data_IF_215959040814
#
_entry.id   IF_215959040814
#
_cell.length_a   1.000
_cell.length_b   1.000
_cell.length_c   1.000
_cell.angle_alpha   90.00
_cell.angle_beta   90.00
_cell.angle_gamma   90.00
#
_symmetry.space_group_name_H-M   'P 1'
#
loop_
_entity.id
_entity.type
_entity.pdbx_description
1 polymer ?
#
# COMPACT_ATOMS: atom_id res chain seq x y z
N UNK A 1 -24.45 38.80 41.71
CA UNK A 1 -25.19 38.84 40.52
C UNK A 1 -24.29 39.68 39.49
N UNK A 2 -24.35 38.76 38.09
CA UNK A 2 -23.44 39.26 36.79
C UNK A 2 -24.66 39.38 36.06
N UNK A 3 -24.48 40.72 35.26
CA UNK A 3 -24.88 41.10 34.16
C UNK A 3 -23.86 40.52 33.05
N UNK A 4 -24.58 39.60 31.83
CA UNK A 4 -23.90 39.11 30.70
C UNK A 4 -23.73 40.42 29.49
N UNK A 5 -22.01 40.37 29.16
CA UNK A 5 -20.78 40.83 27.77
C UNK A 5 -21.42 39.90 26.76
N UNK A 6 -22.28 40.07 25.60
CA UNK A 6 -22.58 39.34 24.73
C UNK A 6 -21.04 39.89 23.42
N UNK A 7 -21.12 38.90 22.96
CA UNK A 7 -19.87 39.38 21.70
C UNK A 7 -19.68 40.21 20.78
N UNK A 8 -18.62 40.74 20.59
CA UNK A 8 -18.23 41.76 19.64
C UNK A 8 -17.67 41.12 18.79
N UNK A 9 -18.34 41.05 17.58
CA UNK A 9 -17.49 40.13 15.60
C UNK A 9 -17.00 41.76 15.52
N UNK A 10 -15.66 41.48 15.09
CA UNK A 10 -14.57 42.34 14.47
C UNK A 10 -14.82 41.36 13.48
N UNK A 11 -14.59 42.06 12.06
CA UNK A 11 -14.48 41.74 10.92
C UNK A 11 -13.17 42.37 10.55
N UNK A 12 -12.17 41.81 10.43
CA UNK A 12 -11.35 42.34 9.47
C UNK A 12 -11.13 41.87 8.27
N UNK A 13 -11.47 42.60 7.39
CA UNK A 13 -11.37 42.28 5.41
C UNK A 13 -9.62 42.57 5.19
N UNK A 14 -9.04 41.52 5.19
CA UNK A 14 -8.16 41.32 4.30
C UNK A 14 -8.35 41.38 3.04
N UNK A 15 -7.63 41.57 2.22
CA UNK A 15 -7.22 41.31 0.87
C UNK A 15 -7.21 39.88 0.51
N UNK A 16 -7.81 39.19 -0.12
CA UNK A 16 -7.77 37.84 -0.61
C UNK A 16 -6.27 37.94 -1.33
N UNK A 17 -5.14 37.28 -0.88
CA UNK A 17 -4.03 37.03 -1.16
C UNK A 17 -4.73 35.73 -1.90
N UNK A 18 -4.18 35.48 -3.29
CA UNK A 18 -4.97 34.50 -3.84
C UNK A 18 -4.31 33.17 -3.35
N UNK A 19 -4.09 32.51 -2.30
CA UNK A 19 -3.60 31.26 -2.15
C UNK A 19 -2.94 30.91 -3.11
N UNK A 20 -1.52 30.67 -3.26
CA UNK A 20 -0.85 29.89 -4.85
C UNK A 20 -1.61 28.59 -5.20
N UNK A 21 -2.28 28.44 -6.36
CA UNK A 21 -2.99 27.46 -6.55
C UNK A 21 -1.68 26.42 -6.67
N UNK A 22 -1.86 25.14 -6.24
CA UNK A 22 -0.86 24.21 -6.02
C UNK A 22 -0.01 23.87 -7.01
N UNK A 23 1.34 23.86 -7.53
CA UNK A 23 1.99 23.74 -8.62
C UNK A 23 1.30 22.11 -9.01
N UNK A 24 1.57 22.85 -10.29
CA UNK A 24 0.61 22.00 -11.46
C UNK A 24 1.17 20.75 -11.53
N UNK A 25 0.54 19.63 -10.99
CA UNK A 25 0.83 18.34 -10.49
C UNK A 25 2.32 17.29 -11.88
N UNK A 26 1.67 18.13 -13.43
CA UNK A 26 2.84 17.99 -13.99
C UNK A 26 4.15 18.57 -13.88
N UNK A 27 4.39 19.56 -13.28
CA UNK A 27 5.73 20.06 -13.16
C UNK A 27 6.35 18.98 -12.42
N UNK A 28 6.59 18.28 -12.10
CA UNK A 28 7.44 16.89 -10.88
C UNK A 28 7.07 15.88 -11.35
N UNK A 29 7.32 15.57 -12.97
CA UNK A 29 7.29 14.78 -14.12
C UNK A 29 6.72 13.65 -13.84
N UNK A 30 6.51 12.66 -14.88
CA UNK A 30 5.55 11.21 -14.67
C UNK A 30 5.97 10.64 -13.40
N UNK A 31 7.31 10.52 -13.15
CA UNK A 31 7.45 9.29 -12.00
C UNK A 31 7.92 10.52 -10.41
N UNK A 32 7.10 10.86 -9.64
CA UNK A 32 6.65 11.64 -8.74
C UNK A 32 8.07 11.13 -7.41
N UNK A 33 8.55 11.75 -6.97
CA UNK A 33 9.88 11.70 -5.66
C UNK A 33 8.89 11.48 -4.42
N UNK A 34 9.26 11.41 -3.25
CA UNK A 34 8.46 10.74 -2.31
C UNK A 34 8.11 12.26 -1.59
N UNK A 35 9.42 13.21 -1.75
CA UNK A 35 9.39 14.50 -1.04
C UNK A 35 8.20 15.22 -1.64
N UNK A 36 8.49 15.57 -3.15
CA UNK A 36 7.45 16.25 -4.08
C UNK A 36 6.05 15.62 -3.72
N UNK A 37 5.57 14.57 -3.49
CA UNK A 37 4.10 13.89 -3.42
C UNK A 37 3.64 14.65 -1.89
N UNK A 38 4.89 14.91 -0.39
CA UNK A 38 4.44 15.21 0.51
C UNK A 38 4.13 16.56 0.18
N UNK A 39 5.61 17.57 -0.43
CA UNK A 39 4.61 18.70 -0.54
C UNK A 39 3.71 19.07 -1.58
N UNK A 40 3.51 17.86 -2.00
CA UNK A 40 1.79 18.88 -3.00
C UNK A 40 0.85 18.20 -1.83
N UNK A 41 0.91 17.31 -0.90
CA UNK A 41 -0.06 17.16 -0.13
C UNK A 41 0.17 18.22 0.70
N UNK A 42 0.46 19.22 1.88
CA UNK A 42 0.87 20.50 2.03
C UNK A 42 0.15 21.11 1.66
N UNK A 43 0.39 21.51 0.08
CA UNK A 43 0.27 22.57 -0.15
C UNK A 43 -1.81 22.28 -0.57
N UNK A 44 -1.95 20.86 -0.72
CA UNK A 44 -3.07 20.30 -0.82
C UNK A 44 -4.32 20.87 -0.04
N UNK A 45 -3.79 20.56 1.56
CA UNK A 45 -4.58 21.29 2.68
C UNK A 45 -4.68 22.44 2.89
N UNK A 46 -3.57 23.23 2.51
CA UNK A 46 -3.44 24.86 2.44
C UNK A 46 -4.45 25.61 1.13
N UNK A 47 -4.43 24.66 -0.04
CA UNK A 47 -5.01 25.56 -0.78
C UNK A 47 -6.98 25.38 -0.42
N UNK A 48 -7.44 24.26 -0.29
CA UNK A 48 -8.57 23.92 -0.07
C UNK A 48 -9.06 23.67 1.56
N UNK A 49 -8.21 24.72 2.67
CA UNK A 49 -8.33 25.06 3.72
C UNK A 49 -8.72 24.16 4.64
N UNK A 50 -8.29 22.87 4.35
CA UNK A 50 -8.93 21.58 5.48
C UNK A 50 -8.29 21.48 6.64
N UNK A 51 -8.80 21.84 7.44
CA UNK A 51 -8.58 21.52 8.89
C UNK A 51 -8.27 19.70 9.40
N UNK A 52 -6.88 19.86 9.34
CA UNK A 52 -6.41 18.40 9.76
C UNK A 52 -6.23 18.76 11.97
N UNK A 53 -6.05 17.46 12.35
CA UNK A 53 -6.16 18.04 13.88
C UNK A 53 -4.77 16.36 13.34
N UNK A 54 -3.57 16.83 13.52
CA UNK A 54 -2.56 15.98 13.99
C UNK A 54 -2.14 15.28 15.60
N UNK A 55 -1.60 14.68 16.03
CA UNK A 55 -1.29 14.09 17.39
C UNK A 55 -2.66 13.45 17.91
N UNK A 56 -3.56 12.67 16.88
CA UNK A 56 -4.69 12.29 17.59
C UNK A 56 -4.87 10.64 17.11
N UNK A 57 -4.71 9.65 17.30
CA UNK A 57 -4.36 8.53 17.17
C UNK A 57 -6.18 8.25 17.68
N UNK A 58 -6.65 7.36 16.57
CA UNK A 58 -8.21 6.46 17.43
C UNK A 58 -7.63 5.50 16.91
N UNK A 59 -8.20 4.57 18.26
CA UNK A 59 -8.14 3.53 18.38
C UNK A 59 -9.04 2.43 18.25
N UNK A 60 -10.37 2.98 18.39
CA UNK A 60 -10.92 2.26 18.18
C UNK A 60 -12.52 3.06 17.66
N UNK A 61 -13.68 2.71 17.73
CA UNK A 61 -15.10 3.18 16.64
C UNK A 61 -15.88 2.41 17.29
N UNK A 62 -16.58 3.01 18.32
CA UNK A 62 -17.96 2.58 18.64
C UNK A 62 -19.33 3.20 18.39
N UNK A 63 -20.51 2.68 18.63
CA UNK A 63 -21.95 3.10 18.25
C UNK A 63 -21.90 3.90 19.83
N UNK A 64 -22.68 5.52 19.80
CA UNK A 64 -23.48 6.09 20.61
C UNK A 64 -24.26 4.69 21.38
N UNK A 65 -24.82 4.94 22.42
CA UNK A 65 -25.77 3.94 23.31
C UNK A 65 -27.18 3.68 22.53
N UNK A 66 -27.54 5.42 22.09
CA UNK A 66 -28.88 5.67 21.11
C UNK A 66 -29.15 5.48 19.56
N UNK A 67 -27.54 4.72 19.24
CA UNK A 67 -26.85 4.47 17.99
C UNK A 67 -27.68 5.41 17.20
N UNK A 68 -27.59 6.74 17.32
CA UNK A 68 -27.55 8.07 16.49
C UNK A 68 -26.15 8.51 15.60
N UNK A 69 -24.95 8.35 16.42
CA UNK A 69 -23.68 8.89 16.21
C UNK A 69 -22.41 7.85 16.33
N UNK A 70 -21.54 8.11 15.72
CA UNK A 70 -20.02 7.21 15.76
C UNK A 70 -19.26 7.75 16.52
N UNK A 71 -18.94 6.92 18.01
CA UNK A 71 -18.13 7.96 19.05
C UNK A 71 -16.28 6.85 18.29
N UNK A 72 -15.42 8.15 18.14
CA UNK A 72 -14.07 7.65 18.14
C UNK A 72 -12.93 8.17 19.21
N UNK A 73 -12.98 6.79 19.94
CA UNK A 73 -11.84 6.64 21.39
C UNK A 73 -10.50 7.33 20.47
N UNK A 74 -9.89 8.06 20.86
CA UNK A 74 -8.38 9.01 20.60
C UNK A 74 -7.95 9.26 21.85
N UNK A 75 -6.09 9.11 21.59
CA UNK A 75 -5.15 9.49 22.13
C UNK A 75 -5.43 10.32 23.95
N UNK A 76 -5.77 10.21 24.57
CA UNK A 76 -5.44 11.03 26.33
C UNK A 76 -6.99 11.08 26.36
N UNK A 77 -7.90 9.70 25.97
CA UNK A 77 -8.85 10.06 26.71
C UNK A 77 -10.24 10.50 26.19
N UNK A 78 -9.96 11.25 24.99
CA UNK A 78 -10.87 12.25 23.98
C UNK A 78 -11.36 11.10 23.30
N UNK A 79 -13.10 11.52 22.94
CA UNK A 79 -14.07 11.07 22.21
C UNK A 79 -14.74 11.93 21.38
N UNK A 80 -14.87 11.80 20.08
CA UNK A 80 -15.53 12.88 19.42
C UNK A 80 -16.67 11.92 18.94
N UNK A 81 -17.75 12.93 18.31
CA UNK A 81 -18.70 11.86 18.19
C UNK A 81 -19.06 12.46 16.63
N UNK A 82 -19.67 12.05 15.49
CA UNK A 82 -20.01 12.10 14.53
C UNK A 82 -21.34 10.96 14.08
N UNK A 83 -22.29 11.90 13.76
CA UNK A 83 -23.59 10.50 12.70
C UNK A 83 -22.64 10.04 11.53
N UNK A 84 -21.55 10.57 10.90
CA UNK A 84 -20.72 9.76 10.21
C UNK A 84 -19.70 9.62 10.16
N UNK A 85 -19.16 8.52 10.02
CA UNK A 85 -17.50 8.58 10.27
C UNK A 85 -16.71 7.88 8.93
N UNK A 86 -15.84 8.25 8.27
CA UNK A 86 -14.99 7.58 7.31
C UNK A 86 -13.80 7.27 7.79
N UNK A 87 -13.74 5.66 7.41
CA UNK A 87 -12.24 4.79 7.84
C UNK A 87 -11.87 5.23 6.54
N UNK A 88 -10.51 6.19 6.65
CA UNK A 88 -9.52 6.36 5.66
C UNK A 88 -7.69 6.27 5.91
N UNK A 89 -7.85 4.77 6.67
CA UNK A 89 -6.23 4.72 7.30
C UNK A 89 -5.27 4.10 6.73
N UNK A 90 -5.62 3.13 5.04
CA UNK A 90 -5.04 3.19 3.92
C UNK A 90 -4.83 1.37 4.06
N UNK A 91 -4.60 1.00 2.87
CA UNK A 91 -4.31 -0.17 2.75
C UNK A 91 -2.93 -1.21 2.99
N UNK A 92 -2.04 -0.22 3.55
CA UNK A 92 -0.17 -1.33 3.62
C UNK A 92 -0.14 -0.33 5.42
N UNK A 93 -1.07 -0.88 6.59
CA UNK A 93 -0.72 -0.25 7.63
C UNK A 93 0.49 -1.04 8.77
N UNK A 94 -0.40 -2.46 8.83
CA UNK A 94 0.41 -2.78 9.60
C UNK A 94 1.23 -3.95 9.18
N UNK A 95 2.93 -3.67 9.23
CA UNK A 95 3.64 -4.89 8.87
C UNK A 95 3.30 -6.07 9.02
N UNK A 96 3.33 -7.35 7.95
CA UNK A 96 3.04 -8.51 7.96
C UNK A 96 4.32 -9.55 7.65
N UNK A 97 5.13 -9.91 9.18
CA UNK A 97 5.65 -10.98 9.10
C UNK A 97 5.12 -12.52 9.06
N UNK A 98 5.08 -13.51 8.01
CA UNK A 98 4.76 -14.79 8.56
C UNK A 98 5.13 -15.53 9.89
N UNK A 99 4.43 -16.44 10.66
CA UNK A 99 4.54 -16.89 11.69
C UNK A 99 5.68 -18.42 11.36
N UNK A 100 6.80 -18.38 11.27
CA UNK A 100 8.01 -18.58 10.35
C UNK A 100 8.21 -20.24 11.62
N UNK A 101 8.05 -20.94 11.57
CA UNK A 101 8.91 -22.26 12.35
C UNK A 101 10.28 -21.85 12.72
N UNK A 102 10.46 -22.15 13.96
CA UNK A 102 11.65 -21.95 14.21
C UNK A 102 12.48 -20.12 14.36
N UNK A 103 11.75 -19.42 14.12
CA UNK A 103 11.76 -17.50 14.13
C UNK A 103 12.08 -17.14 15.44
N UNK A 104 11.22 -17.60 16.04
CA UNK A 104 11.96 -17.43 17.66
C UNK A 104 12.92 -17.50 18.21
N UNK A 105 14.15 -18.76 17.44
CA UNK A 105 15.01 -18.96 17.94
C UNK A 105 16.30 -18.67 17.21
N UNK A 106 16.07 -17.80 16.06
CA UNK A 106 16.59 -17.15 14.90
C UNK A 106 17.70 -16.31 15.29
N UNK A 107 19.20 -16.68 14.78
CA UNK A 107 20.65 -15.52 15.78
C UNK A 107 20.69 -14.50 14.93
N UNK A 108 20.62 -14.85 13.63
CA UNK A 108 20.67 -13.68 12.17
C UNK A 108 19.77 -12.32 12.41
N UNK A 109 19.71 -12.05 11.64
CA UNK A 109 19.55 -10.45 12.00
C UNK A 109 18.11 -10.45 10.90
N UNK A 110 16.98 -9.98 11.47
CA UNK A 110 15.31 -10.53 10.88
C UNK A 110 14.79 -8.84 10.76
N UNK A 111 14.44 -8.68 9.87
CA UNK A 111 13.87 -6.74 9.86
C UNK A 111 12.59 -7.06 9.18
N UNK A 112 11.18 -6.41 8.79
CA UNK A 112 10.44 -6.28 7.85
C UNK A 112 10.94 -5.20 7.19
N UNK A 113 10.39 -4.89 6.04
CA UNK A 113 10.64 -4.00 4.75
C UNK A 113 10.42 -2.63 5.16
N UNK A 114 9.19 -2.53 6.28
CA UNK A 114 8.98 -1.06 6.43
C UNK A 114 9.95 -0.34 7.28
N UNK A 115 11.22 -1.16 8.09
CA UNK A 115 12.55 -0.91 8.64
C UNK A 115 13.07 -0.93 7.78
N UNK A 116 13.48 -0.95 6.59
CA UNK A 116 14.52 -0.52 5.33
C UNK A 116 14.45 0.75 5.48
N UNK A 117 15.46 1.99 4.74
CA UNK A 117 15.35 2.85 4.92
C UNK A 117 16.44 3.03 3.52
N UNK A 118 17.69 2.50 3.24
CA UNK A 118 18.76 2.47 2.29
C UNK A 118 19.22 1.73 2.17
N UNK A 119 20.15 1.23 1.41
CA UNK A 119 21.17 0.12 1.36
C UNK A 119 21.91 0.04 1.89
N UNK A 120 22.88 1.35 2.89
CA UNK A 120 24.15 1.75 2.97
C UNK A 120 24.20 0.66 4.49
N UNK A 121 23.59 0.44 5.32
CA UNK A 121 23.85 -0.48 6.75
C UNK A 121 23.98 -2.33 5.77
N UNK A 122 23.80 -2.53 4.78
CA UNK A 122 23.85 -3.44 4.11
C UNK A 122 25.13 -3.82 3.05
N UNK A 123 25.74 -3.14 2.77
CA UNK A 123 27.20 -2.76 2.21
C UNK A 123 28.20 -3.65 2.44
N UNK A 124 28.41 -4.91 1.75
CA UNK A 124 29.56 -5.77 2.04
C UNK A 124 28.62 -7.04 2.68
N UNK A 125 27.32 -6.57 2.85
CA UNK A 125 26.18 -7.91 3.76
C UNK A 125 25.73 -8.59 2.45
N UNK A 126 25.51 -10.13 2.78
CA UNK A 126 24.70 -11.21 2.42
C UNK A 126 23.49 -11.72 3.20
N UNK A 127 22.75 -10.88 2.03
CA UNK A 127 20.92 -10.75 2.35
C UNK A 127 19.80 -11.03 1.74
N UNK A 128 19.22 -11.68 2.59
CA UNK A 128 18.13 -12.77 1.24
C UNK A 128 16.90 -11.66 1.87
N UNK A 129 16.17 -11.42 0.17
CA UNK A 129 14.67 -10.74 0.72
C UNK A 129 13.59 -11.60 0.08
N UNK A 130 12.58 -11.55 1.23
CA UNK A 130 12.07 -12.30 1.38
C UNK A 130 10.38 -12.09 0.57
N UNK A 131 10.39 -12.10 -0.77
CA UNK A 131 8.89 -11.60 -1.13
C UNK A 131 9.07 -10.80 -2.32
N UNK A 132 8.84 -10.92 -3.91
CA UNK A 132 8.94 -10.50 -4.89
C UNK A 132 7.50 -9.69 -5.59
N UNK A 133 6.96 -9.17 -4.33
CA UNK A 133 6.00 -7.96 -4.51
C UNK A 133 7.08 -6.60 -5.32
N UNK A 134 6.31 -5.43 -5.17
CA UNK A 134 7.17 -4.15 -5.81
C UNK A 134 8.22 -3.89 -4.91
N UNK A 135 7.75 -3.62 -3.77
CA UNK A 135 8.99 -3.38 -2.26
C UNK A 135 10.42 -4.66 -2.60
N UNK A 136 9.85 -5.69 -2.26
CA UNK A 136 10.92 -6.18 -2.63
C UNK A 136 11.93 -6.63 -3.37
N UNK A 137 11.56 -6.21 -4.86
CA UNK A 137 11.86 -6.15 -6.08
C UNK A 137 12.55 -5.32 -5.90
N UNK A 138 12.51 -3.44 -5.70
CA UNK A 138 13.16 -2.38 -5.13
C UNK A 138 14.30 -2.77 -4.70
N UNK A 139 13.94 -3.12 -3.07
CA UNK A 139 14.76 -3.60 -2.55
C UNK A 139 15.98 -4.63 -2.76
N UNK A 140 15.72 -5.47 -3.59
CA UNK A 140 16.24 -6.74 -3.89
C UNK A 140 17.87 -5.44 -5.00
N UNK A 141 17.12 -4.56 -5.92
CA UNK A 141 17.93 -3.91 -6.97
C UNK A 141 18.37 -3.01 -6.09
N UNK A 142 17.96 -1.79 -5.15
CA UNK A 142 18.64 -0.96 -4.49
C UNK A 142 19.92 -1.30 -3.53
N UNK A 143 19.84 -2.61 -2.91
CA UNK A 143 20.88 -3.62 -1.91
C UNK A 143 21.97 -4.07 -3.18
N UNK A 144 21.65 -3.87 -3.92
CA UNK A 144 22.99 -4.57 -5.32
C UNK A 144 23.54 -3.07 -5.54
N UNK A 145 22.75 -2.19 -5.87
CA UNK A 145 23.55 -0.96 -6.54
C UNK A 145 24.14 -0.48 -5.03
N UNK A 146 23.62 -0.62 -3.72
CA UNK A 146 24.58 -0.12 -2.43
C UNK A 146 25.65 -0.88 -2.31
N UNK A 147 26.15 -2.32 -2.98
CA UNK A 147 27.44 -2.99 -2.56
C UNK A 147 27.36 -3.99 -1.56
N UNK A 148 25.91 -4.90 -1.51
CA UNK A 148 26.26 -5.99 -0.47
C UNK A 148 26.89 -6.86 -1.88
N UNK A 149 27.26 -7.86 -0.92
CA UNK A 149 28.34 -9.04 -1.51
C UNK A 149 26.95 -10.10 -2.68
N UNK A 150 26.31 -10.01 -1.84
CA UNK A 150 25.33 -11.49 -2.22
C UNK A 150 24.04 -11.03 -1.83
N UNK A 151 22.91 -11.05 -3.03
CA UNK A 151 21.62 -10.83 -2.79
C UNK A 151 21.13 -11.53 -2.99
N UNK A 152 20.06 -12.42 -2.05
CA UNK A 152 18.97 -13.45 -2.62
C UNK A 152 17.45 -13.39 -2.54
N UNK A 153 16.93 -13.61 -3.55
CA UNK A 153 15.24 -13.45 -3.31
C UNK A 153 14.60 -14.70 -3.56
N UNK A 154 14.04 -14.37 -2.22
CA UNK A 154 13.01 -15.88 -1.84
C UNK A 154 11.74 -15.59 -2.45
N UNK A 155 10.96 -16.59 -3.37
CA UNK A 155 9.76 -16.71 -4.14
C UNK A 155 8.90 -17.74 -4.22
N UNK A 156 7.99 -17.11 -3.42
CA UNK A 156 6.65 -18.48 -3.61
C UNK A 156 6.05 -18.54 -4.57
N UNK A 157 5.43 -17.59 -4.78
CA UNK A 157 4.71 -17.40 -6.12
C UNK A 157 5.18 -16.80 -7.14
N UNK A 158 5.44 -17.06 -8.36
CA UNK A 158 6.56 -16.55 -9.56
C UNK A 158 5.31 -15.17 -9.78
N UNK A 159 5.59 -14.00 -9.93
CA UNK A 159 4.80 -12.74 -10.09
C UNK A 159 5.10 -12.74 -11.51
N UNK A 160 3.72 -11.72 -11.77
CA UNK A 160 3.71 -11.14 -13.01
C UNK A 160 5.01 -9.93 -13.09
N UNK A 161 6.02 -9.97 -13.99
CA UNK A 161 6.50 -8.18 -14.17
C UNK A 161 6.28 -8.15 -15.43
N UNK A 162 6.10 -6.45 -15.40
CA UNK A 162 6.44 -5.87 -16.46
C UNK A 162 6.98 -4.34 -16.51
N UNK A 163 7.71 -3.97 -17.61
CA UNK A 163 8.31 -2.76 -17.72
C UNK A 163 7.40 -1.92 -17.26
N UNK A 164 8.07 -0.80 -16.03
CA UNK A 164 7.70 0.22 -15.67
C UNK A 164 6.79 1.15 -16.89
N UNK A 165 7.57 1.37 -17.74
CA UNK A 165 7.07 1.73 -19.36
C UNK A 165 7.53 1.21 -20.29
N UNK A 166 6.26 1.09 -21.49
CA UNK A 166 6.55 0.29 -22.57
C UNK A 166 6.28 1.68 -23.62
N UNK A 167 7.51 1.62 -24.59
CA UNK A 167 7.77 2.77 -25.52
C UNK A 167 6.84 3.98 -25.09
N UNK A 168 6.89 4.52 -23.77
CA UNK A 168 6.50 6.27 -23.77
C UNK A 168 5.25 6.04 -22.87
N UNK A 169 4.47 4.74 -23.04
CA UNK A 169 2.81 4.22 -22.84
C UNK A 169 3.01 3.98 -21.13
N UNK A 170 2.13 4.33 -20.26
CA UNK A 170 2.13 4.08 -18.55
C UNK A 170 1.36 2.50 -18.79
N UNK A 171 1.69 2.41 -17.65
CA UNK A 171 0.99 0.92 -17.50
C UNK A 171 -0.24 1.23 -16.82
N UNK A 172 -0.51 2.13 -16.24
CA UNK A 172 -1.10 2.63 -15.31
C UNK A 172 -2.59 3.18 -16.83
N UNK A 173 -2.17 3.92 -17.61
CA UNK A 173 -3.47 3.84 -19.07
C UNK A 173 -3.54 2.51 -19.29
N UNK A 174 -3.12 1.85 -19.68
CA UNK A 174 -3.77 0.20 -19.98
C UNK A 174 -4.55 0.06 -19.35
N UNK A 175 -4.54 -0.10 -17.64
CA UNK A 175 -4.80 -0.60 -16.56
C UNK A 175 -6.59 0.02 -16.75
N UNK A 176 -6.96 1.27 -17.26
CA UNK A 176 -7.54 2.17 -17.43
C UNK A 176 -8.28 1.36 -18.78
N UNK A 177 -7.76 1.44 -19.63
CA UNK A 177 -8.66 0.68 -20.70
C UNK A 177 -8.80 -0.37 -20.45
N UNK A 178 -8.12 -1.45 -20.44
CA UNK A 178 -8.36 -2.97 -20.01
C UNK A 178 -9.69 -3.27 -19.36
N UNK A 179 -9.99 -2.47 -18.57
CA UNK A 179 -11.13 -2.97 -17.76
C UNK A 179 -12.37 -2.63 -17.70
N UNK A 180 -12.58 -2.92 -18.90
CA UNK A 180 -13.63 -2.81 -19.81
C UNK A 180 -13.95 -4.09 -20.43
N UNK A 181 -13.00 -4.71 -20.73
CA UNK A 181 -12.76 -5.97 -21.75
C UNK A 181 -12.82 -7.62 -21.35
N UNK A 182 -13.32 -8.42 -21.60
CA UNK A 182 -13.46 -9.93 -20.93
C UNK A 182 -12.00 -10.27 -20.50
N UNK A 183 -11.81 -10.94 -19.50
CA UNK A 183 -10.79 -11.21 -18.88
C UNK A 183 -9.27 -12.01 -19.48
N UNK A 184 -10.20 -12.86 -20.10
CA UNK A 184 -9.75 -13.89 -21.14
C UNK A 184 -8.89 -13.22 -22.02
N UNK A 185 -9.34 -12.35 -22.81
CA UNK A 185 -8.96 -11.71 -23.68
C UNK A 185 -7.96 -10.60 -23.53
N UNK A 186 -7.83 -10.07 -22.56
CA UNK A 186 -6.80 -9.20 -21.52
C UNK A 186 -5.74 -10.14 -21.36
N UNK A 187 -6.14 -10.88 -20.55
CA UNK A 187 -5.20 -12.29 -20.02
C UNK A 187 -4.20 -12.90 -21.20
N UNK A 188 -4.78 -13.43 -22.61
CA UNK A 188 -4.19 -13.49 -23.74
C UNK A 188 -3.20 -12.63 -24.42
N UNK A 189 -3.78 -11.73 -24.37
CA UNK A 189 -3.00 -10.53 -25.05
C UNK A 189 -1.93 -9.89 -23.60
N UNK A 190 -2.13 -10.05 -22.52
CA UNK A 190 -0.91 -9.43 -21.80
C UNK A 190 0.18 -10.89 -21.87
N UNK A 191 0.15 -12.05 -21.91
CA UNK A 191 0.99 -13.07 -21.90
C UNK A 191 1.92 -12.87 -23.63
N UNK A 192 1.38 -12.65 -24.69
CA UNK A 192 2.15 -12.26 -25.87
C UNK A 192 2.83 -10.84 -25.41
N UNK A 193 2.17 -10.29 -24.89
CA UNK A 193 2.94 -9.20 -24.85
C UNK A 193 4.33 -9.35 -23.82
N UNK A 194 3.83 -9.78 -22.82
CA UNK A 194 5.29 -10.24 -21.99
C UNK A 194 6.49 -11.14 -22.46
N UNK A 195 5.64 -12.27 -23.42
CA UNK A 195 6.73 -12.94 -23.90
C UNK A 195 7.44 -11.97 -25.03
N UNK A 196 6.91 -11.21 -25.78
CA UNK A 196 7.54 -10.52 -26.51
C UNK A 196 8.78 -9.07 -25.63
N UNK A 197 8.19 -8.66 -24.81
CA UNK A 197 9.05 -7.51 -24.18
C UNK A 197 9.71 -7.97 -22.99
N UNK A 198 9.77 -8.93 -22.56
CA UNK A 198 10.58 -9.89 -21.01
C UNK A 198 11.66 -11.14 -21.48
N UNK A 199 12.75 -11.10 -21.80
CA UNK A 199 13.18 -12.63 -21.38
C UNK A 199 12.82 -13.40 -20.35
N UNK A 200 13.05 -14.81 -21.00
CA UNK A 200 12.63 -15.93 -20.35
C UNK A 200 13.94 -15.86 -18.88
N UNK A 201 13.34 -16.09 -17.67
CA UNK A 201 14.39 -16.43 -16.68
C UNK A 201 14.42 -17.81 -16.24
N UNK A 202 13.65 -18.68 -16.95
CA UNK A 202 13.25 -19.78 -16.13
C UNK A 202 14.49 -20.20 -15.57
N UNK A 203 15.80 -20.46 -16.29
CA UNK A 203 17.07 -21.10 -15.71
C UNK A 203 17.39 -20.49 -14.87
N UNK A 204 16.93 -19.25 -14.68
CA UNK A 204 17.60 -18.49 -13.06
C UNK A 204 16.13 -18.39 -12.30
N UNK A 205 15.65 -19.10 -12.15
CA UNK A 205 14.33 -20.15 -10.93
C UNK A 205 13.35 -18.99 -10.84
N UNK A 206 13.22 -17.99 -11.97
CA UNK A 206 12.37 -17.48 -12.12
C UNK A 206 11.19 -17.65 -13.59
N UNK A 207 10.57 -18.82 -13.34
CA UNK A 207 9.91 -19.27 -14.72
C UNK A 207 9.00 -18.20 -15.31
N UNK A 208 7.73 -18.04 -16.29
CA UNK A 208 6.77 -17.89 -16.73
C UNK A 208 6.03 -17.83 -15.60
N UNK A 209 4.77 -17.33 -15.00
CA UNK A 209 3.73 -17.32 -14.51
C UNK A 209 2.22 -18.08 -15.09
N UNK A 210 2.36 -19.61 -14.27
CA UNK A 210 0.89 -19.87 -15.23
C UNK A 210 -0.11 -19.56 -14.89
N UNK A 211 -0.59 -18.37 -14.40
CA UNK A 211 -1.55 -17.29 -14.08
C UNK A 211 -1.95 -16.02 -14.78
N UNK A 212 -3.33 -15.82 -15.58
CA UNK A 212 -3.54 -14.92 -15.85
C UNK A 212 -3.00 -13.41 -15.69
N UNK A 213 -2.48 -12.57 -16.01
CA UNK A 213 -1.93 -11.05 -15.57
C UNK A 213 -3.44 -10.72 -15.12
N UNK A 214 -4.38 -10.49 -15.69
CA UNK A 214 -5.12 -9.40 -15.18
C UNK A 214 -6.52 -10.09 -13.94
N UNK A 215 -6.13 -11.37 -14.61
CA UNK A 215 -6.49 -12.02 -12.97
C UNK A 215 -6.38 -12.36 -11.88
N UNK A 216 -5.05 -12.41 -11.83
CA UNK A 216 -3.83 -12.10 -10.19
C UNK A 216 -4.60 -10.23 -10.09
N UNK A 217 -4.91 -9.75 -10.68
CA UNK A 217 -4.74 -7.78 -10.67
C UNK A 217 -6.05 -8.31 -9.56
N UNK A 218 -7.08 -8.77 -10.53
CA UNK A 218 -8.58 -8.63 -9.52
C UNK A 218 -8.78 -9.85 -8.27
N UNK A 219 -7.67 -10.33 -8.23
CA UNK A 219 -7.46 -10.91 -6.90
C UNK A 219 -6.68 -9.94 -5.86
N UNK A 220 -6.01 -9.09 -6.34
CA UNK A 220 -4.88 -7.94 -5.74
C UNK A 220 -3.85 -7.71 -5.73
N UNK A 221 -3.24 -9.01 -6.47
CA UNK A 221 -2.22 -9.12 -6.83
C UNK A 221 -1.79 -8.34 -8.28
N UNK A 222 -1.37 -7.17 -8.15
CA UNK A 222 -0.22 -5.84 -8.92
C UNK A 222 0.73 -7.13 -9.50
N UNK A 223 0.94 -6.45 -10.80
CA UNK A 223 2.40 -6.94 -11.29
C UNK A 223 3.45 -5.97 -10.66
N UNK A 224 4.45 -6.82 -10.50
CA UNK A 224 5.99 -6.22 -10.05
C UNK A 224 6.19 -5.38 -11.43
N UNK A 225 6.38 -4.05 -11.16
CA UNK A 225 6.84 -3.12 -11.76
C UNK A 225 8.70 -3.38 -12.21
N UNK A 226 8.90 -3.60 -12.98
CA UNK A 226 10.57 -4.15 -13.59
C UNK A 226 11.40 -2.47 -13.45
N UNK A 227 12.24 -2.70 -12.32
CA UNK A 227 13.01 -1.20 -12.40
C UNK A 227 14.35 -1.49 -12.60
N UNK A 228 15.29 -2.67 -12.81
CA UNK A 228 16.65 -3.43 -13.07
C UNK A 228 16.41 -4.81 -12.35
N UNK A 229 14.91 -5.76 -12.13
CA UNK A 229 14.82 -6.95 -11.54
C UNK A 229 15.25 -7.90 -12.76
N UNK A 230 14.88 -7.65 -13.86
CA UNK A 230 15.01 -8.67 -14.66
C UNK A 230 16.61 -8.88 -14.95
N UNK A 231 17.05 -7.76 -15.41
CA UNK A 231 19.07 -7.59 -15.68
C UNK A 231 19.75 -8.06 -14.46
N UNK A 232 19.14 -7.56 -13.25
CA UNK A 232 20.00 -8.46 -11.84
C UNK A 232 19.96 -9.97 -11.65
N UNK A 233 19.03 -10.54 -12.39
CA UNK A 233 18.48 -11.74 -12.07
C UNK A 233 18.95 -12.22 -13.47
N UNK A 234 19.23 -11.62 -14.52
CA UNK A 234 20.06 -12.56 -15.68
C UNK A 234 21.44 -12.56 -15.83
N UNK A 235 22.02 -11.28 -14.85
CA UNK A 235 23.21 -11.21 -15.10
C UNK A 235 23.65 -11.90 -13.60
N UNK A 236 22.58 -12.70 -12.89
CA UNK A 236 23.25 -13.18 -11.86
C UNK A 236 23.44 -12.84 -10.57
N UNK A 237 23.88 -10.79 -10.69
CA UNK A 237 23.61 -10.40 -9.59
C UNK A 237 22.66 -10.63 -8.68
N UNK A 238 21.49 -10.90 -8.84
CA UNK A 238 20.47 -11.37 -8.13
C UNK A 238 20.21 -12.91 -7.79
N UNK A 239 20.44 -13.58 -6.70
CA UNK A 239 19.86 -15.11 -6.83
C UNK A 239 18.84 -15.52 -6.60
N UNK A 240 17.61 -16.27 -7.40
CA UNK A 240 16.26 -16.75 -6.91
C UNK A 240 16.09 -17.84 -6.10
N UNK A 241 15.49 -17.59 -5.38
CA UNK A 241 15.38 -18.97 -3.98
C UNK A 241 14.20 -19.62 -3.95
N UNK A 242 13.76 -20.34 -3.75
CA UNK A 242 12.73 -20.94 -2.94
C UNK A 242 12.28 -20.51 -1.67
N UNK A 243 10.88 -20.38 -1.36
CA UNK A 243 10.43 -19.42 -0.64
C UNK A 243 11.15 -20.14 1.01
N UNK A 244 10.83 -19.45 1.75
CA UNK A 244 11.32 -19.37 3.17
C UNK A 244 10.25 -20.41 3.67
N UNK A 245 10.58 -21.56 4.23
CA UNK A 245 9.79 -22.59 4.69
C UNK A 245 9.95 -22.28 6.92
N UNK A 246 11.33 -22.36 7.16
CA UNK A 246 11.24 -22.42 8.35
C UNK A 246 12.84 -21.81 8.99
N UNK A 247 12.77 -21.34 10.16
CA UNK A 247 14.57 -20.81 10.35
C UNK A 247 14.92 -22.21 11.51
N UNK A 248 16.07 -22.33 11.48
CA UNK A 248 16.72 -23.31 12.31
C UNK A 248 18.64 -22.35 12.76
N UNK A 249 18.17 -22.02 14.14
CA UNK A 249 18.94 -20.91 14.50
C UNK A 249 20.04 -19.91 13.36
N UNK A 250 21.18 -20.18 12.98
CA UNK A 250 21.23 -19.36 12.32
C UNK A 250 21.26 -19.64 10.64
N UNK A 251 20.41 -20.78 10.66
CA UNK A 251 19.98 -20.85 8.84
C UNK A 251 18.17 -20.35 8.69
N UNK A 252 18.38 -20.19 7.61
CA UNK A 252 17.19 -20.31 6.78
C UNK A 252 16.90 -21.72 5.89
N UNK A 253 15.68 -22.33 6.45
CA UNK A 253 15.25 -23.32 5.77
C UNK A 253 14.23 -23.33 4.33
N UNK A 254 14.90 -23.61 2.78
CA UNK A 254 14.20 -22.96 1.75
C UNK A 254 12.89 -24.25 1.62
N UNK A 255 11.81 -23.75 0.79
CA UNK A 255 10.65 -25.27 0.50
C UNK A 255 10.81 -26.31 -0.35
N UNK A 256 11.94 -25.75 -0.97
CA UNK A 256 13.23 -27.21 -1.73
C UNK A 256 14.33 -28.23 -0.61
N UNK A 257 14.40 -28.07 0.33
CA UNK A 257 14.90 -28.83 1.20
C UNK A 257 16.45 -28.04 1.62
N UNK A 258 16.72 -27.05 0.93
CA UNK A 258 18.20 -26.28 0.98
C UNK A 258 18.10 -25.61 2.45
N UNK A 259 19.15 -24.90 2.94
CA UNK A 259 19.71 -24.57 4.21
C UNK A 259 20.72 -23.88 3.63
N UNK A 260 20.40 -21.92 3.45
CA UNK A 260 21.54 -20.92 3.28
C UNK A 260 21.47 -20.19 4.83
N UNK A 261 22.62 -19.52 4.97
CA UNK A 261 22.92 -18.81 6.32
C UNK A 261 23.20 -17.17 5.44
N UNK A 262 21.56 -16.28 5.23
CA UNK A 262 22.39 -15.51 5.41
C UNK A 262 22.61 -14.20 6.28
N UNK A 263 23.58 -13.30 6.55
CA UNK A 263 23.73 -12.07 7.60
C UNK A 263 22.62 -11.69 7.59
N UNK A 264 21.74 -11.46 7.00
CA UNK A 264 19.89 -10.25 7.25
C UNK A 264 19.23 -10.70 6.16
N UNK A 265 18.16 -11.64 6.62
CA UNK A 265 16.61 -11.27 6.13
C UNK A 265 15.68 -10.28 6.19
N UNK A 266 15.59 -9.88 5.07
CA UNK A 266 14.32 -8.38 4.74
C UNK A 266 13.00 -9.11 4.60
N UNK A 267 11.91 -9.22 5.46
CA UNK A 267 10.69 -9.39 5.05
C UNK A 267 9.93 -8.67 4.26
N UNK A 268 9.66 -8.62 2.91
CA UNK A 268 9.01 -7.71 1.87
C UNK A 268 7.70 -8.38 1.61
N UNK A 269 7.54 -8.68 2.80
CA UNK A 269 5.96 -9.90 3.02
C UNK A 269 4.25 -9.22 3.08
N UNK A 270 4.81 -8.00 2.79
CA UNK A 270 3.60 -6.87 2.79
C UNK A 270 2.64 -6.48 4.02
N UNK A 271 1.64 -6.20 4.12
CA UNK A 271 0.90 -5.64 4.99
C UNK A 271 -0.43 -5.81 5.75
N UNK A 272 -0.81 -5.94 6.55
CA UNK A 272 -2.02 -5.93 7.17
C UNK A 272 -2.77 -4.44 6.89
N UNK A 273 -4.05 -4.41 7.30
CA UNK A 273 -4.93 -3.32 6.90
C UNK A 273 -5.10 -2.51 8.21
N UNK A 274 -4.80 -3.25 9.70
CA UNK A 274 -4.62 -3.14 10.84
C UNK A 274 -6.00 -2.69 10.89
N UNK A 275 -7.37 -2.40 10.92
CA UNK A 275 -9.13 -2.10 11.03
C UNK A 275 -9.53 -3.20 11.69
N UNK A 276 -8.71 -4.69 12.55
CA UNK A 276 -9.15 -5.67 13.45
C UNK A 276 -9.41 -5.22 14.85
N UNK A 277 -8.86 -4.28 15.02
CA UNK A 277 -8.62 -3.42 16.05
C UNK A 277 -10.17 -1.97 16.43
N UNK A 278 -9.90 -1.43 15.37
CA UNK A 278 -10.60 -0.36 15.19
C UNK A 278 -12.12 -0.68 14.91
N UNK A 279 -11.93 -1.13 14.25
CA UNK A 279 -13.88 -2.13 13.92
C UNK A 279 -14.17 -2.89 13.69
N UNK A 280 -13.05 -3.87 13.93
CA UNK A 280 -13.31 -5.63 13.41
C UNK A 280 -14.20 -6.04 14.69
N UNK A 281 -14.88 -5.56 15.34
CA UNK A 281 -15.97 -6.17 16.59
C UNK A 281 -17.78 -5.79 15.87
N UNK A 282 -17.58 -4.89 14.99
CA UNK A 282 -18.93 -4.17 14.18
C UNK A 282 -19.36 -5.37 13.45
N UNK A 283 -18.61 -6.27 13.36
CA UNK A 283 -18.26 -7.29 11.86
C UNK A 283 -18.99 -6.60 10.53
N UNK A 284 -17.71 -5.55 10.59
CA UNK A 284 -17.62 -4.80 8.66
C UNK A 284 -16.24 -4.93 7.96
N UNK A 285 -16.20 -6.64 8.65
CA UNK A 285 -14.71 -7.22 7.70
C UNK A 285 -14.83 -8.14 7.36
N UNK A 286 -14.30 -8.89 6.44
CA UNK A 286 -14.43 -10.10 5.53
C UNK A 286 -13.31 -10.92 7.06
N UNK A 287 -12.76 -12.34 6.39
CA UNK A 287 -11.85 -13.08 6.89
C UNK A 287 -10.71 -12.45 6.77
N UNK A 288 -10.34 -11.68 5.58
CA UNK A 288 -9.07 -10.85 5.54
C UNK A 288 -8.98 -10.00 6.01
N UNK A 289 -9.83 -9.23 7.15
CA UNK A 289 -9.97 -7.93 7.63
C UNK A 289 -10.55 -6.69 6.38
N UNK A 290 -10.68 -6.73 5.32
CA UNK A 290 -11.11 -5.99 4.45
C UNK A 290 -12.61 -5.85 5.06
N UNK A 291 -12.95 -4.27 4.59
CA UNK A 291 -14.02 -3.77 5.25
C UNK A 291 -15.08 -4.23 4.05
N UNK A 292 -16.21 -4.93 4.33
CA UNK A 292 -17.50 -5.24 3.28
C UNK A 292 -17.53 -4.29 2.68
N UNK A 293 -17.87 -3.05 3.40
CA UNK A 293 -18.61 -2.03 2.15
C UNK A 293 -17.09 -1.16 1.57
N UNK A 294 -17.38 -0.11 0.65
CA UNK A 294 -16.35 0.89 0.27
C UNK A 294 -16.81 1.57 -0.66
N UNK A 295 -16.33 3.24 -0.40
CA UNK A 295 -16.56 4.16 -1.08
C UNK A 295 -18.43 4.69 0.02
N UNK A 296 -19.17 5.07 -1.76
CA UNK A 296 -20.01 5.73 -0.56
C UNK A 296 -21.37 4.22 0.05
N UNK A 297 -21.22 3.40 -0.40
CA UNK A 297 -22.04 2.26 0.36
C UNK A 297 -21.43 2.07 1.81
N UNK A 298 -21.85 1.73 2.71
CA UNK A 298 -23.15 0.91 4.02
C UNK A 298 -23.43 0.08 4.38
N UNK A 299 -23.09 -0.56 5.70
CA UNK A 299 -23.97 -1.87 5.94
C UNK A 299 -24.85 -1.51 6.64
N UNK A 300 -26.37 -2.32 6.82
CA UNK A 300 -27.48 -1.56 7.34
C UNK A 300 -27.38 -1.64 8.67
N UNK A 301 -26.30 -2.34 9.11
CA UNK A 301 -26.29 -2.46 10.49
C UNK A 301 -24.95 -1.47 11.01
N UNK A 302 -24.32 -0.92 10.52
CA UNK A 302 -23.53 0.17 10.25
C UNK A 302 -24.00 1.34 9.42
N UNK A 303 -24.63 1.95 9.69
CA UNK A 303 -24.80 2.99 8.80
C UNK A 303 -24.20 4.29 8.84
N UNK A 304 -23.99 5.39 8.15
CA UNK A 304 -22.98 6.30 8.15
C UNK A 304 -21.48 6.05 8.45
N UNK A 305 -21.08 4.27 8.31
CA UNK A 305 -19.62 4.61 8.10
C UNK A 305 -19.27 3.48 6.84
N UNK A 306 -18.28 4.72 6.41
CA UNK A 306 -17.83 4.49 5.39
C UNK A 306 -16.41 3.59 4.74
N UNK A 307 -15.86 3.29 4.44
CA UNK A 307 -14.12 2.96 3.86
C UNK A 307 -13.91 3.07 2.64
N UNK A 308 -13.14 3.92 2.56
CA UNK A 308 -12.37 4.09 1.23
C UNK A 308 -10.64 3.97 1.71
N UNK A 309 -9.58 3.85 0.26
CA UNK A 309 -8.16 3.42 0.57
C UNK A 309 -7.92 2.19 0.67
N UNK A 310 -9.03 1.40 0.74
CA UNK A 310 -9.08 -0.61 1.34
C UNK A 310 -8.87 -1.08 -0.28
N UNK A 311 -8.57 -0.36 -1.45
CA UNK A 311 -8.51 -0.97 -2.76
C UNK A 311 -6.72 -0.98 -3.06
N UNK A 312 -6.83 -1.77 -4.53
CA UNK A 312 -5.25 -1.63 -4.56
C UNK A 312 -5.31 -1.68 -6.44
N UNK A 313 -5.97 -0.79 -6.78
CA UNK A 313 -6.59 -0.27 -7.81
C UNK A 313 -5.21 -0.14 -9.09
N UNK A 314 -4.73 -0.70 -10.27
CA UNK A 314 -3.97 -0.94 -11.16
C UNK A 314 -4.10 0.77 -11.93
N UNK A 315 -5.33 1.42 -11.63
CA UNK A 315 -5.78 2.58 -12.29
C UNK A 315 -5.10 3.76 -11.25
N UNK A 316 -4.70 3.38 -10.19
CA UNK A 316 -3.59 4.73 -9.49
C UNK A 316 -5.08 4.72 -8.21
N UNK A 317 -4.00 4.82 -6.36
CA UNK A 317 -4.72 4.90 -5.53
C UNK A 317 -5.11 6.19 -5.52
N UNK A 318 -4.57 7.43 -5.87
CA UNK A 318 -4.74 8.69 -5.89
C UNK A 318 -6.33 9.19 -6.64
N UNK A 319 -6.30 8.33 -7.62
CA UNK A 319 -7.43 8.89 -8.86
C UNK A 319 -8.86 8.36 -7.98
N UNK A 320 -8.75 6.86 -7.36
CA UNK A 320 -9.83 6.04 -6.82
C UNK A 320 -9.91 7.23 -5.20
N UNK A 321 -9.95 7.13 -4.95
CA UNK A 321 -10.11 7.76 -3.88
C UNK A 321 -10.61 8.73 -4.12
N UNK A 322 -10.34 9.79 -4.97
CA UNK A 322 -10.93 11.30 -5.44
C UNK A 322 -12.09 10.84 -5.65
N UNK A 323 -12.85 10.03 -6.37
CA UNK A 323 -13.87 9.05 -6.60
C UNK A 323 -14.82 8.99 -5.58
N UNK A 324 -14.41 8.23 -4.85
CA UNK A 324 -15.05 7.65 -3.89
C UNK A 324 -15.46 8.60 -2.58
N UNK A 325 -14.11 9.62 -2.39
CA UNK A 325 -14.60 11.01 -1.32
C UNK A 325 -15.79 12.15 -2.09
N UNK A 326 -15.72 11.86 -3.42
CA UNK A 326 -17.07 12.63 -3.98
C UNK A 326 -18.43 11.95 -3.96
N UNK A 327 -18.04 10.54 -3.66
CA UNK A 327 -19.46 10.04 -3.81
C UNK A 327 -19.96 9.76 -2.52
N UNK A 328 -18.73 9.76 -1.54
CA UNK A 328 -19.36 9.98 -0.08
C UNK A 328 -19.73 11.35 0.24
N UNK A 329 -19.38 12.08 -0.04
CA UNK A 329 -19.51 13.36 0.40
C UNK A 329 -20.99 13.58 -0.03
N UNK A 330 -21.42 13.03 -1.72
CA UNK A 330 -22.59 13.41 -1.96
C UNK A 330 -23.95 12.62 -1.29
N UNK A 331 -23.56 11.19 -0.85
CA UNK A 331 -24.34 10.51 -0.12
C UNK A 331 -24.50 11.55 1.20
N UNK A 332 -23.51 11.97 1.93
CA UNK A 332 -23.64 12.20 3.51
C UNK A 332 -24.56 13.74 3.54
N UNK A 333 -24.49 14.35 2.20
CA UNK A 333 -24.76 15.47 2.31
C UNK A 333 -26.44 15.33 2.08
N UNK A 334 -26.53 13.91 1.44
CA UNK A 334 -28.14 14.07 1.20
C UNK A 334 -28.58 13.14 2.22
N UNK A 335 -28.14 12.64 3.47
CA UNK A 335 -29.01 12.13 4.47
C UNK A 335 -28.64 13.16 5.95
N UNK A 336 -28.16 14.23 5.68
CA UNK A 336 -28.07 15.30 6.88
C UNK A 336 -28.89 16.54 6.26
N UNK A 337 -29.16 16.61 5.11
CA UNK A 337 -30.45 17.44 4.55
C UNK A 337 -31.64 16.62 5.05
#
# INVERSE_FOLDING_TARGET
MAQPLRPAASAHHAPAVRAPRPADPRSYGRWVGRDDVVRYLERYTEHHRLEIVTGVEVSRIDRSPDNTEWVLRATGGRALSSPVAVVATGFNHTPRVPDWPGRATYTGELLHAAHYRNARPFEGRDVLVVGVGNTGAEIAVDLIEGGAVRVRLAVRTVPHILRRSTAGWPAQATGILVRRLPRRAVDRAARAMCRLSMPDLTEHGLPWPDTGLYTRVREGAIPVQDVGLVDAVRTGRLEVVSAVDSFDLDKVVLADGSRISPEVVIAATGYRRGLEELVGHLGVLDDRGRPLPHGRRTLKSAPGLHFTGYTNPISGMLRELAIDARKIAKTVARTTA
#
